data_IF_753821676537
#
_entry.id   IF_753821676537
#
_cell.length_a   1.000
_cell.length_b   1.000
_cell.length_c   1.000
_cell.angle_alpha   90.00
_cell.angle_beta   90.00
_cell.angle_gamma   90.00
#
_symmetry.space_group_name_H-M   'P 1'
#
loop_
_entity.id
_entity.type
_entity.pdbx_description
1 polymer ?
#
# COMPACT_ATOMS: atom_id res chain seq x y z
N UNK A 1 -23.76 2.89 9.29
CA UNK A 1 -22.65 2.57 8.51
C UNK A 1 -23.69 2.61 7.10
N UNK A 2 -23.55 3.79 6.23
CA UNK A 2 -23.99 3.71 5.08
C UNK A 2 -23.55 2.74 4.11
N UNK A 3 -23.99 1.61 3.78
CA UNK A 3 -23.50 0.60 2.82
C UNK A 3 -23.20 0.74 1.21
N UNK A 4 -23.89 2.47 0.94
CA UNK A 4 -24.66 3.18 -0.22
C UNK A 4 -22.95 3.44 -0.63
N UNK A 5 -22.16 3.19 0.25
CA UNK A 5 -21.19 3.98 -0.68
C UNK A 5 -20.27 2.81 -1.29
N UNK A 6 -20.28 1.87 -0.78
CA UNK A 6 -20.22 0.50 -1.93
C UNK A 6 -21.09 0.66 -3.48
N UNK A 7 -21.59 1.08 -3.89
CA UNK A 7 -22.31 0.95 -4.87
C UNK A 7 -21.75 2.57 -5.94
N UNK A 8 -20.80 3.43 -5.26
CA UNK A 8 -19.33 4.31 -6.53
C UNK A 8 -18.52 3.00 -6.52
N UNK A 9 -18.32 2.79 -7.30
CA UNK A 9 -17.16 1.99 -7.89
C UNK A 9 -15.70 2.68 -7.65
N UNK A 10 -15.35 3.65 -7.86
CA UNK A 10 -13.98 4.09 -7.18
C UNK A 10 -14.05 4.05 -5.53
N UNK A 11 -14.75 4.16 -4.75
CA UNK A 11 -15.09 3.70 -3.12
C UNK A 11 -14.57 2.54 -3.13
N UNK A 12 -15.46 1.57 -3.79
CA UNK A 12 -15.55 0.13 -3.60
C UNK A 12 -14.33 -0.48 -3.84
N UNK A 13 -13.56 0.15 -4.98
CA UNK A 13 -12.22 -0.44 -5.77
C UNK A 13 -11.34 -0.43 -4.90
N UNK A 14 -11.08 0.88 -4.34
CA UNK A 14 -9.75 1.69 -3.11
C UNK A 14 -9.96 0.78 -1.86
N UNK A 15 -11.59 0.83 -1.39
CA UNK A 15 -11.83 0.12 -0.14
C UNK A 15 -11.23 -1.37 -0.50
N UNK A 16 -11.57 -2.46 -1.10
CA UNK A 16 -11.62 -3.71 -1.98
C UNK A 16 -10.29 -4.05 -2.30
N UNK A 17 -9.97 -3.19 -3.44
CA UNK A 17 -8.43 -3.65 -3.53
C UNK A 17 -7.19 -2.42 -2.70
N UNK A 18 -7.95 -1.66 -2.00
CA UNK A 18 -6.67 -1.38 -1.10
C UNK A 18 -6.66 -2.05 -0.27
N UNK A 19 -7.80 -2.95 0.69
CA UNK A 19 -7.97 -3.75 1.37
C UNK A 19 -6.93 -5.11 1.15
N UNK A 20 -6.96 -5.33 0.00
CA UNK A 20 -6.12 -6.98 -0.35
C UNK A 20 -4.86 -6.13 -0.50
N UNK A 21 -4.63 -5.16 -0.55
CA UNK A 21 -3.22 -4.94 -1.41
C UNK A 21 -2.40 -4.82 0.61
N UNK A 22 -3.33 -3.82 1.63
CA UNK A 22 -3.01 -3.92 2.93
C UNK A 22 -2.64 -5.20 4.06
N UNK A 23 -3.58 -5.59 3.45
CA UNK A 23 -3.49 -7.64 3.89
C UNK A 23 -1.97 -8.16 3.88
N UNK A 24 -1.42 -7.61 2.30
CA UNK A 24 0.36 -8.01 1.94
C UNK A 24 0.74 -7.39 2.90
N UNK A 25 1.03 -5.65 2.52
CA UNK A 25 1.86 -5.00 2.85
C UNK A 25 2.06 -4.29 4.54
N UNK A 26 0.82 -5.18 4.83
CA UNK A 26 0.70 -4.50 6.58
C UNK A 26 1.62 -5.71 7.62
N UNK A 27 1.76 -6.63 6.72
CA UNK A 27 2.85 -8.02 7.29
C UNK A 27 3.99 -7.58 7.50
N UNK A 28 4.58 -6.43 6.24
CA UNK A 28 6.15 -5.85 6.15
C UNK A 28 6.72 -5.71 7.80
N UNK A 29 5.86 -4.68 8.46
CA UNK A 29 6.29 -4.19 9.50
C UNK A 29 6.69 -4.98 11.14
N UNK A 30 6.22 -6.31 10.53
CA UNK A 30 6.02 -7.40 11.74
C UNK A 30 7.58 -8.60 10.88
N UNK A 31 7.15 -8.86 9.70
CA UNK A 31 7.99 -9.67 9.15
C UNK A 31 9.47 -9.23 8.80
N UNK A 32 9.56 -8.27 8.31
CA UNK A 32 11.47 -7.47 8.61
C UNK A 32 11.95 -7.64 9.69
N UNK A 33 11.62 -7.20 10.39
CA UNK A 33 12.59 -6.96 12.13
C UNK A 33 12.38 -8.39 12.49
N UNK A 34 11.69 -9.30 12.66
CA UNK A 34 11.35 -10.66 13.20
C UNK A 34 12.78 -11.50 12.36
N UNK A 35 12.72 -11.04 10.90
CA UNK A 35 13.39 -12.14 10.26
C UNK A 35 14.90 -11.37 9.91
N UNK A 36 15.31 -10.10 10.43
CA UNK A 36 16.13 -9.56 10.80
C UNK A 36 17.01 -10.03 12.58
N UNK A 37 16.01 -10.27 13.17
CA UNK A 37 16.85 -10.27 14.35
C UNK A 37 16.83 -11.70 14.70
N UNK A 38 15.82 -12.54 14.35
CA UNK A 38 15.95 -14.16 14.55
C UNK A 38 16.60 -14.83 13.53
N UNK A 39 16.68 -13.84 12.17
CA UNK A 39 17.12 -15.09 11.00
C UNK A 39 18.14 -14.61 10.62
N UNK A 40 18.47 -12.90 11.23
CA UNK A 40 20.16 -12.57 10.78
C UNK A 40 20.90 -12.65 11.86
N UNK A 41 20.34 -12.88 13.20
CA UNK A 41 20.96 -12.22 14.40
C UNK A 41 21.36 -10.64 14.62
N UNK A 42 20.45 -9.83 13.79
CA UNK A 42 20.76 -8.44 14.43
C UNK A 42 20.20 -8.09 15.31
N UNK A 43 20.76 -6.95 15.72
CA UNK A 43 20.36 -6.69 17.55
C UNK A 43 19.13 -5.29 16.95
N UNK A 44 17.83 -5.51 17.82
CA UNK A 44 16.88 -4.57 17.32
C UNK A 44 17.15 -3.18 16.96
N UNK A 45 18.31 -2.41 16.88
CA UNK A 45 18.46 -1.27 17.17
C UNK A 45 19.34 -1.47 15.24
N UNK A 46 19.83 -2.52 14.87
CA UNK A 46 20.33 -2.87 13.67
C UNK A 46 18.91 -2.87 12.84
N UNK A 47 18.52 -3.85 13.01
CA UNK A 47 17.07 -4.30 12.44
C UNK A 47 16.31 -2.59 12.27
N UNK A 48 15.56 -2.48 13.80
CA UNK A 48 14.74 -0.95 13.38
C UNK A 48 15.62 0.34 12.17
N UNK A 49 16.99 0.40 12.31
CA UNK A 49 17.97 1.28 11.34
C UNK A 49 17.79 0.62 9.88
N UNK A 50 17.66 -0.59 9.56
CA UNK A 50 17.46 -1.24 8.43
C UNK A 50 15.91 -0.81 7.66
N UNK A 51 14.96 -1.35 8.73
CA UNK A 51 13.78 -0.83 8.41
C UNK A 51 12.72 0.21 8.39
N UNK A 52 13.68 1.84 9.04
CA UNK A 52 13.52 2.42 8.54
C UNK A 52 13.71 3.36 7.27
N UNK A 53 14.97 2.24 6.55
CA UNK A 53 14.80 3.30 4.78
C UNK A 53 13.73 3.09 3.96
N UNK A 54 12.64 1.79 4.88
CA UNK A 54 11.51 1.93 4.08
C UNK A 54 11.00 3.27 4.02
N UNK A 55 10.64 3.62 5.98
CA UNK A 55 9.96 4.99 6.44
C UNK A 55 10.13 6.01 5.11
N UNK A 56 11.73 5.99 5.18
CA UNK A 56 12.51 7.43 4.13
C UNK A 56 11.79 7.34 3.01
N UNK A 57 11.89 6.25 2.55
CA UNK A 57 11.45 6.25 0.76
C UNK A 57 10.15 6.52 0.86
N UNK A 58 9.08 5.91 2.01
CA UNK A 58 8.09 6.70 2.17
C UNK A 58 7.47 7.88 2.23
N UNK A 59 8.35 9.04 2.92
CA UNK A 59 8.47 10.09 3.29
C UNK A 59 8.89 10.87 1.61
N UNK A 60 10.09 10.36 0.86
CA UNK A 60 10.32 10.70 -0.30
C UNK A 60 9.36 10.61 -1.14
N UNK A 61 8.37 9.89 -1.19
CA UNK A 61 7.02 9.68 -2.28
C UNK A 61 6.71 10.72 -1.80
N UNK A 62 5.84 11.33 -0.95
CA UNK A 62 5.23 11.95 -0.55
C UNK A 62 5.66 13.60 -1.81
N UNK A 63 6.64 13.89 -1.89
CA UNK A 63 7.09 14.99 -2.72
C UNK A 63 7.06 14.92 -4.31
N UNK A 64 6.79 13.67 -4.84
CA UNK A 64 6.37 13.16 -5.84
C UNK A 64 4.92 12.69 -6.58
N UNK A 65 4.02 12.49 -5.86
CA UNK A 65 2.67 11.71 -6.08
C UNK A 65 2.01 13.09 -6.72
N UNK A 66 1.90 14.17 -6.61
CA UNK A 66 1.05 15.21 -7.46
C UNK A 66 1.73 15.18 -9.55
N UNK A 67 3.16 14.89 -9.20
CA UNK A 67 3.28 15.34 -10.39
C UNK A 67 3.37 13.48 -11.52
N UNK A 68 3.28 12.19 -11.02
CA UNK A 68 3.06 11.01 -10.80
C UNK A 68 1.70 11.19 -11.29
N UNK A 69 0.68 11.20 -10.61
CA UNK A 69 -0.68 10.72 -11.03
C UNK A 69 -0.60 12.25 -12.38
N UNK A 70 -0.25 13.42 -12.24
CA UNK A 70 -0.41 14.23 -13.17
C UNK A 70 -0.03 13.84 -14.30
N UNK A 71 0.75 13.28 -14.94
CA UNK A 71 1.75 12.19 -15.99
C UNK A 71 0.88 11.30 -16.42
N UNK A 72 0.59 10.17 -15.46
CA UNK A 72 0.41 9.42 -15.81
C UNK A 72 -1.47 8.43 -15.76
N UNK A 73 -2.00 9.20 -14.80
CA UNK A 73 -3.06 9.38 -14.12
C UNK A 73 -3.51 7.45 -13.10
N UNK A 74 -4.74 7.67 -12.12
CA UNK A 74 -4.72 7.39 -11.30
C UNK A 74 -5.05 5.52 -11.62
N UNK A 75 -5.33 5.39 -12.78
CA UNK A 75 -5.66 3.94 -12.92
C UNK A 75 -4.33 3.14 -13.40
N UNK A 76 -3.72 3.62 -14.68
CA UNK A 76 -2.47 3.25 -14.84
C UNK A 76 -1.24 3.26 -14.02
N UNK A 77 -1.09 4.31 -13.07
CA UNK A 77 -0.35 3.71 -11.28
C UNK A 77 -0.61 3.25 -10.70
N UNK A 78 -2.13 2.68 -10.77
CA UNK A 78 -2.56 1.81 -9.59
C UNK A 78 -2.53 0.33 -9.57
N UNK A 79 -2.63 0.06 -11.50
CA UNK A 79 -2.45 -1.25 -11.56
C UNK A 79 -0.95 -1.52 -11.92
N UNK A 80 0.12 -0.82 -11.87
CA UNK A 80 1.54 -0.65 -12.36
C UNK A 80 2.06 -1.15 -11.19
N UNK A 81 1.43 -0.14 -10.21
CA UNK A 81 2.52 0.31 -8.90
C UNK A 81 1.77 -1.18 -8.09
N UNK A 82 0.62 -1.70 -8.18
CA UNK A 82 0.73 -2.67 -7.46
C UNK A 82 1.39 -3.96 -7.66
N UNK A 83 1.90 -4.32 -8.90
CA UNK A 83 3.11 -5.39 -9.66
C UNK A 83 4.61 -4.64 -8.75
N UNK A 84 4.68 -3.50 -8.84
CA UNK A 84 6.14 -2.86 -8.41
C UNK A 84 6.10 -3.21 -7.30
N UNK A 85 4.87 -2.51 -6.19
CA UNK A 85 4.85 -2.74 -4.85
C UNK A 85 4.97 -4.32 -4.21
N UNK A 86 4.57 -5.06 -4.79
CA UNK A 86 4.38 -6.64 -4.89
C UNK A 86 5.68 -6.76 -5.32
N UNK A 87 6.48 -6.61 -6.04
CA UNK A 87 7.62 -7.42 -6.17
C UNK A 87 9.04 -7.22 -5.50
N UNK A 88 9.01 -5.60 -4.70
CA UNK A 88 9.68 -5.06 -3.69
C UNK A 88 9.23 -5.81 -2.15
N UNK A 89 8.14 -6.13 -2.37
CA UNK A 89 7.63 -7.41 -0.98
C UNK A 89 7.75 -8.50 -1.16
N UNK A 90 7.91 -9.09 -2.21
CA UNK A 90 8.63 -10.62 -2.34
C UNK A 90 10.07 -10.50 -2.59
N UNK A 91 10.75 -9.51 -2.76
CA UNK A 91 12.32 -9.26 -2.56
C UNK A 91 13.15 -9.25 -1.43
N UNK A 92 12.17 -8.77 -0.68
CA UNK A 92 12.49 -9.27 0.97
C UNK A 92 12.31 -10.54 1.12
N UNK A 93 11.40 -11.54 1.01
CA UNK A 93 12.14 -13.14 1.02
C UNK A 93 12.85 -13.61 0.49
N UNK A 94 14.29 -12.75 -0.20
CA UNK A 94 15.27 -13.32 -0.79
C UNK A 94 16.49 -12.78 -0.16
N UNK A 95 16.46 -11.91 0.76
CA UNK A 95 17.48 -11.46 1.61
C UNK A 95 17.85 -12.61 2.64
N UNK A 96 18.89 -12.96 2.59
CA UNK A 96 20.25 -13.38 3.17
C UNK A 96 21.12 -12.82 4.50
N UNK A 97 21.62 -13.69 5.28
CA UNK A 97 22.70 -12.68 5.82
C UNK A 97 23.79 -12.38 5.14
N UNK A 98 23.91 -13.02 3.74
CA UNK A 98 25.04 -13.11 3.20
C UNK A 98 24.82 -11.66 2.28
N UNK A 99 23.37 -11.16 2.18
CA UNK A 99 22.92 -10.08 1.52
C UNK A 99 23.60 -8.73 1.94
N UNK A 100 24.30 -7.95 0.59
CA UNK A 100 24.93 -6.59 1.32
C UNK A 100 23.91 -5.61 2.33
N UNK A 101 24.48 -5.01 2.80
CA UNK A 101 23.00 -4.00 3.51
C UNK A 101 23.04 -3.01 2.57
N UNK A 102 23.73 -2.55 1.86
CA UNK A 102 23.06 -1.46 0.88
C UNK A 102 22.23 -1.33 0.17
N UNK A 103 22.31 -3.11 -0.13
CA UNK A 103 21.02 -3.86 -1.04
C UNK A 103 19.59 -3.70 -0.50
N UNK A 104 19.86 -4.06 0.92
CA UNK A 104 18.84 -4.77 1.64
C UNK A 104 18.23 -2.74 1.97
N UNK A 105 18.55 -1.83 1.94
CA UNK A 105 18.59 -0.68 2.10
C UNK A 105 17.66 -0.04 1.09
N UNK A 106 18.85 -0.25 -0.11
CA UNK A 106 18.19 0.47 -1.39
C UNK A 106 16.83 -0.58 -1.60
N UNK A 107 16.38 -1.73 -1.45
CA UNK A 107 15.23 -2.50 -2.11
C UNK A 107 14.19 -1.97 -1.12
N UNK A 108 14.51 -1.70 0.24
CA UNK A 108 13.64 -1.29 1.81
C UNK A 108 12.75 0.30 1.03
N UNK A 109 14.17 0.64 0.53
CA UNK A 109 13.91 2.18 0.56
C UNK A 109 12.77 2.27 -0.76
N UNK A 110 13.28 2.11 -1.77
CA UNK A 110 12.64 1.69 -3.19
C UNK A 110 11.24 0.96 -3.29
N UNK A 111 11.17 0.02 -2.39
CA UNK A 111 9.85 -0.71 -2.08
C UNK A 111 8.82 0.65 -0.97
N UNK A 112 9.29 1.21 0.17
CA UNK A 112 8.92 1.70 0.89
C UNK A 112 8.28 3.60 -0.34
N UNK A 113 8.80 3.99 -1.34
CA UNK A 113 8.59 4.88 -2.32
C UNK A 113 6.89 4.22 -2.91
N UNK A 114 7.21 3.31 -3.41
CA UNK A 114 6.61 2.39 -4.20
C UNK A 114 4.96 2.35 -3.63
N UNK A 115 5.47 1.37 -2.20
CA UNK A 115 3.99 1.10 -1.31
C UNK A 115 3.35 2.59 -1.19
N UNK A 116 4.05 3.64 -0.57
CA UNK A 116 3.84 4.94 -0.11
C UNK A 116 2.64 5.85 -1.40
N UNK A 117 3.16 5.69 -2.75
CA UNK A 117 2.41 5.46 -3.68
C UNK A 117 0.51 4.98 -4.30
N UNK A 118 1.35 3.84 -3.82
CA UNK A 118 -0.16 2.91 -3.92
C UNK A 118 -0.84 3.39 -2.60
N UNK A 119 -0.75 3.82 -1.31
CA UNK A 119 -1.57 4.15 -0.39
C UNK A 119 -1.96 5.46 -1.19
N UNK A 120 -1.08 6.42 -1.15
CA UNK A 120 -1.56 7.66 -1.69
C UNK A 120 -2.66 7.76 -2.70
N UNK A 121 -2.64 6.54 -3.75
CA UNK A 121 -3.14 6.82 -4.96
C UNK A 121 -4.97 6.29 -4.54
N UNK A 122 -4.73 5.40 -3.78
CA UNK A 122 -5.79 4.55 -3.72
C UNK A 122 -6.34 5.67 -2.01
N UNK A 123 -6.08 5.93 -1.85
CA UNK A 123 -6.76 7.23 -0.90
C UNK A 123 -7.45 8.15 -1.63
N UNK A 124 -6.63 8.38 -2.43
CA UNK A 124 -6.82 9.76 -3.64
C UNK A 124 -8.62 8.94 -4.53
N UNK A 125 -8.14 7.85 -4.81
CA UNK A 125 -9.63 7.25 -5.71
C UNK A 125 -10.78 6.90 -4.71
N UNK A 126 -10.52 7.07 -3.64
CA UNK A 126 -11.45 6.65 -2.12
C UNK A 126 -12.52 8.18 -2.29
N UNK A 127 -12.13 9.05 -2.43
CA UNK A 127 -12.73 10.27 -2.33
C UNK A 127 -12.89 10.98 -3.64
N UNK A 128 -12.57 10.62 -4.89
CA UNK A 128 -13.00 11.31 -6.03
C UNK A 128 -14.23 11.53 -6.44
N UNK A 129 -15.19 10.30 -6.24
CA UNK A 129 -16.68 10.81 -6.95
C UNK A 129 -17.63 10.85 -5.79
N UNK A 130 -17.19 11.36 -4.58
CA UNK A 130 -18.12 10.96 -3.26
C UNK A 130 -18.02 12.48 -3.06
N UNK A 131 -18.96 13.04 -2.80
CA UNK A 131 -19.99 14.43 -2.26
C UNK A 131 -19.43 14.59 -0.73
N UNK A 132 -19.49 15.69 -0.45
CA UNK A 132 -18.77 16.48 1.03
C UNK A 132 -19.62 15.85 1.92
N UNK A 133 -21.30 15.85 1.56
CA UNK A 133 -21.72 15.19 2.58
C UNK A 133 -21.85 13.67 3.07
N UNK A 134 -20.81 13.19 2.44
CA UNK A 134 -20.64 11.58 2.44
C UNK A 134 -19.07 11.20 2.60
N UNK A 135 -18.58 12.47 2.54
CA UNK A 135 -16.89 12.16 3.36
C UNK A 135 -16.56 11.76 5.07
N UNK A 136 -17.33 12.02 5.44
CA UNK A 136 -16.95 11.79 7.41
C UNK A 136 -17.28 9.97 7.34
N UNK A 137 -18.38 9.37 6.71
CA UNK A 137 -18.90 8.11 6.44
C UNK A 137 -17.59 7.44 5.69
N UNK A 138 -17.25 8.25 4.29
CA UNK A 138 -16.20 7.14 4.24
C UNK A 138 -14.94 7.27 4.30
N UNK A 139 -14.26 8.33 5.35
CA UNK A 139 -12.97 8.19 5.43
C UNK A 139 -12.88 7.01 7.94
N UNK A 140 -14.58 7.05 8.18
CA UNK A 140 -14.74 5.98 9.12
C UNK A 140 -14.81 4.61 8.39
N UNK A 141 -15.54 4.42 7.44
CA UNK A 141 -15.60 3.27 6.58
C UNK A 141 -14.13 2.97 6.49
N UNK A 142 -13.54 3.31 5.26
CA UNK A 142 -12.08 3.61 5.17
C UNK A 142 -11.17 2.61 6.27
N UNK A 143 -11.04 3.93 7.49
CA UNK A 143 -10.33 3.68 8.62
C UNK A 143 -10.75 2.29 8.71
N UNK A 144 -11.97 1.84 9.44
CA UNK A 144 -12.13 0.33 9.90
C UNK A 144 -12.07 -0.64 8.61
N UNK A 145 -11.56 -0.58 7.09
CA UNK A 145 -11.50 -1.13 6.48
C UNK A 145 -9.52 -1.70 6.37
N UNK A 146 -9.08 -0.31 6.74
CA UNK A 146 -7.62 -0.29 6.84
C UNK A 146 -6.79 -0.97 8.16
N UNK A 147 -7.15 -0.56 9.51
CA UNK A 147 -7.01 -1.07 10.09
C UNK A 147 -7.57 -3.17 10.67
N UNK A 148 -8.21 -3.33 9.79
CA UNK A 148 -8.88 -5.13 9.63
C UNK A 148 -7.93 -5.70 8.38
N UNK A 149 -7.40 -4.86 7.80
CA UNK A 149 -6.53 -5.39 6.47
C UNK A 149 -5.31 -5.73 7.03
N UNK A 150 -4.54 -4.16 7.82
CA UNK A 150 -3.27 -4.25 8.69
C UNK A 150 -3.19 -5.69 9.23
N UNK A 151 -4.76 -6.06 10.59
CA UNK A 151 -4.28 -7.06 11.51
C UNK A 151 -4.60 -7.91 10.67
N UNK A 152 -5.71 -8.28 9.62
CA UNK A 152 -5.13 -9.91 8.80
C UNK A 152 -3.82 -9.83 7.97
N UNK A 153 -3.14 -8.92 7.85
CA UNK A 153 -1.95 -9.31 7.35
C UNK A 153 -0.88 -9.71 8.41
N UNK A 154 -0.86 -9.18 9.42
CA UNK A 154 0.08 -9.98 10.83
C UNK A 154 -0.59 -11.13 10.94
N UNK A 155 -1.69 -11.29 10.64
CA UNK A 155 -2.57 -12.57 11.11
C UNK A 155 -1.80 -13.73 9.91
N UNK A 156 -2.02 -13.52 8.60
CA UNK A 156 -1.64 -14.44 7.67
C UNK A 156 -0.04 -14.62 7.65
N UNK A 157 0.62 -13.71 7.82
CA UNK A 157 2.02 -13.96 8.19
C UNK A 157 2.41 -14.68 9.36
N UNK A 158 2.36 -14.57 10.65
CA UNK A 158 2.06 -15.04 11.17
C UNK A 158 1.17 -16.97 10.94
N UNK A 159 0.49 -17.03 10.94
CA UNK A 159 -0.01 -18.64 10.30
C UNK A 159 0.76 -19.21 9.22
N UNK A 160 1.52 -18.59 8.36
CA UNK A 160 1.99 -19.40 7.54
C UNK A 160 3.55 -19.43 7.79
N UNK A 161 4.49 -18.43 8.76
CA UNK A 161 4.99 -18.79 9.35
C UNK A 161 5.27 -20.09 10.44
N UNK A 162 4.03 -20.09 11.14
CA UNK A 162 3.70 -20.92 12.50
C UNK A 162 3.56 -22.50 11.76
N UNK A 163 2.74 -21.99 10.37
CA UNK A 163 2.15 -23.55 9.45
C UNK A 163 3.56 -24.14 9.26
N UNK A 164 4.73 -23.11 8.35
CA UNK A 164 5.71 -23.92 8.15
C UNK A 164 6.49 -24.32 9.16
N UNK A 165 6.60 -23.81 10.42
CA UNK A 165 7.42 -24.14 11.47
C UNK A 165 6.89 -25.55 12.14
N UNK A 166 5.64 -26.04 12.33
CA UNK A 166 4.60 -27.33 12.67
C UNK A 166 4.71 -27.99 11.44
N UNK A 167 5.21 -27.73 10.61
CA UNK A 167 4.67 -28.67 9.16
C UNK A 167 6.28 -29.80 9.39
N UNK A 168 7.67 -29.04 9.69
CA UNK A 168 8.82 -29.61 9.72
C UNK A 168 9.12 -29.82 11.19
N UNK A 169 7.88 -29.98 12.03
CA UNK A 169 8.32 -30.33 12.88
C UNK A 169 10.09 -29.65 14.31
N UNK A 170 9.64 -28.67 13.51
CA UNK A 170 11.09 -27.49 14.19
C UNK A 170 10.50 -26.59 15.45
N UNK A 171 11.62 -26.68 16.44
CA UNK A 171 11.03 -26.09 17.82
C UNK A 171 11.38 -24.36 17.24
N UNK A 172 11.92 -23.81 16.12
CA UNK A 172 12.30 -22.50 15.94
C UNK A 172 11.67 -22.12 14.30
N UNK A 173 11.65 -20.78 14.32
CA UNK A 173 11.25 -20.12 12.89
C UNK A 173 12.42 -20.31 12.34
N UNK A 174 12.67 -20.80 10.96
CA UNK A 174 13.71 -20.58 10.19
C UNK A 174 13.87 -19.27 9.28
N UNK A 175 14.69 -18.99 8.87
CA UNK A 175 14.94 -17.50 7.70
C UNK A 175 13.92 -17.86 6.16
N UNK A 176 13.88 -19.87 5.60
CA UNK A 176 13.41 -20.32 4.84
C UNK A 176 11.79 -19.94 4.99
N UNK A 177 11.32 -20.09 6.27
CA UNK A 177 10.11 -19.73 6.63
C UNK A 177 9.50 -18.37 6.44
N UNK A 178 10.46 -17.47 6.30
CA UNK A 178 10.50 -15.91 6.30
C UNK A 178 10.17 -15.88 4.51
N UNK A 179 11.09 -16.41 3.97
CA UNK A 179 10.72 -16.42 2.52
C UNK A 179 9.73 -16.36 1.77
N UNK A 180 9.04 -17.47 2.40
CA UNK A 180 8.03 -17.96 1.92
C UNK A 180 6.91 -17.11 2.43
N UNK A 181 6.89 -17.07 3.31
CA UNK A 181 6.00 -15.60 3.88
C UNK A 181 5.97 -14.16 3.61
N UNK A 182 7.07 -14.04 2.99
CA UNK A 182 7.28 -12.45 2.41
C UNK A 182 6.50 -13.10 0.43
N UNK A 183 6.70 -14.31 0.03
CA UNK A 183 6.04 -14.33 -0.98
C UNK A 183 4.65 -14.54 -0.64
N UNK A 184 4.08 -15.13 0.14
CA UNK A 184 2.63 -15.07 0.60
C UNK A 184 2.03 -14.15 0.61
N UNK A 185 2.75 -13.37 1.58
CA UNK A 185 2.16 -11.99 1.86
C UNK A 185 2.08 -10.47 0.47
N UNK A 186 3.06 -10.75 -0.63
CA UNK A 186 3.45 -10.51 -1.76
C UNK A 186 2.56 -10.82 -2.44
N UNK A 187 1.41 -12.01 -2.73
CA UNK A 187 0.39 -12.59 -3.74
C UNK A 187 -0.57 -11.94 -2.79
N UNK A 188 -0.99 -11.96 -2.12
CA UNK A 188 -1.95 -10.98 -1.55
C UNK A 188 -2.19 -9.89 -1.62
N UNK A 189 -0.86 -9.12 -1.78
CA UNK A 189 -1.03 -7.38 -2.54
C UNK A 189 -1.30 -7.90 -3.58
N UNK A 190 -0.77 -8.99 -4.40
CA UNK A 190 -0.70 -8.87 -5.91
C UNK A 190 -2.58 -8.53 -6.44
N UNK A 191 -2.78 -9.98 -5.37
CA UNK A 191 -4.24 -9.97 -5.91
C UNK A 191 -5.26 -9.00 -5.95
N UNK A 192 -4.72 -7.60 -5.37
CA UNK A 192 -5.70 -6.44 -5.62
C UNK A 192 -5.57 -6.22 -6.90
N UNK A 193 -4.79 -6.64 -7.79
CA UNK A 193 -4.80 -6.30 -9.19
C UNK A 193 -6.16 -6.55 -10.15
N UNK A 194 -7.11 -7.92 -9.47
CA UNK A 194 -8.35 -8.31 -9.67
C UNK A 194 -9.55 -7.13 -9.74
N UNK A 195 -9.20 -6.48 -8.96
CA UNK A 195 -9.85 -5.23 -8.58
C UNK A 195 -9.77 -4.28 -9.19
N UNK A 196 -8.64 -3.58 -9.45
CA UNK A 196 -8.20 -2.55 -9.84
C UNK A 196 -8.23 -2.39 -11.15
N UNK A 197 -7.96 -3.42 -11.74
CA UNK A 197 -7.56 -3.35 -13.39
C UNK A 197 -9.38 -3.10 -13.70
N UNK A 198 -10.43 -3.43 -13.38
CA UNK A 198 -11.67 -3.40 -13.41
C UNK A 198 -12.18 -2.01 -13.34
N UNK A 199 -11.28 -0.76 -12.96
CA UNK A 199 -11.80 0.66 -12.93
C UNK A 199 -11.83 1.08 -14.32
N UNK A 200 -12.73 2.07 -14.65
CA UNK A 200 -12.57 3.15 -15.89
C UNK A 200 -11.43 3.56 -15.95
N UNK A 201 -11.19 4.34 -17.20
CA UNK A 201 -9.74 4.80 -17.45
C UNK A 201 -9.88 5.87 -16.60
N UNK A 202 -10.76 6.83 -16.69
CA UNK A 202 -11.38 7.77 -16.31
C UNK A 202 -11.27 8.27 -14.71
N UNK A 203 -11.38 7.10 -14.65
CA UNK A 203 -11.36 7.20 -12.69
C UNK A 203 -10.57 7.80 -11.97
N UNK A 204 -11.24 8.83 -10.95
CA UNK A 204 -10.19 9.67 -10.53
C UNK A 204 -9.78 10.80 -11.47
N UNK A 205 -10.00 11.01 -12.71
CA UNK A 205 -8.89 12.16 -13.15
C UNK A 205 -9.61 13.63 -13.04
N UNK A 206 -11.13 13.61 -12.38
CA UNK A 206 -11.26 15.16 -11.68
C UNK A 206 -10.46 15.50 -10.65
N UNK A 207 -9.55 14.68 -9.75
CA UNK A 207 -8.52 15.00 -9.21
C UNK A 207 -7.25 15.25 -9.30
N UNK A 208 -7.23 15.03 -10.61
CA UNK A 208 -5.53 15.57 -11.34
C UNK A 208 -5.74 16.90 -12.35
N UNK A 209 -7.13 17.35 -12.64
CA UNK A 209 -7.05 18.04 -13.79
C UNK A 209 -6.90 19.77 -13.18
N UNK A 210 -6.71 20.80 -13.95
CA UNK A 210 -6.07 21.73 -13.26
C UNK A 210 -7.58 22.44 -12.79
N UNK A 211 -7.91 23.18 -11.71
CA UNK A 211 -8.97 24.22 -11.48
C UNK A 211 -9.66 24.81 -12.50
N UNK A 212 -10.83 24.53 -12.66
CA UNK A 212 -11.40 25.43 -13.57
C UNK A 212 -11.04 27.16 -13.61
N UNK A 213 -11.30 27.56 -14.85
CA UNK A 213 -11.02 29.09 -14.43
C UNK A 213 -11.90 29.90 -13.67
N UNK A 214 -11.55 30.66 -12.97
CA UNK A 214 -12.29 31.23 -12.51
C UNK A 214 -13.24 32.13 -13.02
N UNK A 215 -14.57 31.73 -13.37
CA UNK A 215 -15.31 32.78 -14.02
C UNK A 215 -15.92 34.37 -13.56
N UNK A 216 -15.35 34.61 -14.32
CA UNK A 216 -14.83 36.40 -14.24
C UNK A 216 -16.47 36.64 -13.39
N UNK A 217 -16.35 37.21 -12.29
CA UNK A 217 -17.85 37.57 -11.32
C UNK A 217 -17.65 39.19 -11.73
N UNK A 218 -17.23 39.27 -12.55
CA UNK A 218 -17.22 41.44 -13.34
C UNK A 218 -17.92 41.21 -13.99
N UNK A 219 -19.45 40.88 -14.36
CA UNK A 219 -20.60 40.86 -15.07
C UNK A 219 -21.47 41.12 -13.83
N UNK A 220 -21.90 41.67 -13.08
CA UNK A 220 -22.74 42.34 -12.27
C UNK A 220 -22.46 43.91 -12.56
N UNK A 221 -22.88 44.74 -13.74
CA UNK A 221 -23.30 45.83 -14.18
C UNK A 221 -24.17 46.55 -13.48
N UNK A 222 -23.99 47.61 -12.45
CA UNK A 222 -25.13 48.74 -11.89
C UNK A 222 -26.33 48.36 -12.73
N UNK A 223 -27.30 47.90 -12.68
CA UNK A 223 -28.95 48.34 -12.99
C UNK A 223 -29.09 50.00 -12.67
N UNK A 224 -28.96 50.71 -13.07
CA UNK A 224 -29.59 52.16 -13.04
C UNK A 224 -31.33 52.41 -13.14
#
# INVERSE_FOLDING_TARGET
>A
IDLKLFSVQTFRASVIGGSLFRVGVGAMPFLLPLMFQLGFGLSPLQSGLLTFAGAAGAILMRFTVAPILRRFGIKRVLVVNTFVAASFVAAAGLFTPATPYLIIIAVLLVGGFFRSLQFSTLNSLAFADLGTSTMSQATSLTSVAQQISVSAGVAVAAIVLESLRYARGGHEILLSDFSIGFFAVAACSAASIFVLVRLPIDAGTALIAPPPPEADSTERGPQA
#
